data_IF_142775447361
#
_entry.id   IF_142775447361
#
_cell.length_a   1.000
_cell.length_b   1.000
_cell.length_c   1.000
_cell.angle_alpha   90.00
_cell.angle_beta   90.00
_cell.angle_gamma   90.00
#
_symmetry.space_group_name_H-M   'P 1'
#
loop_
_entity.id
_entity.type
_entity.pdbx_description
1 polymer ?
#
# COMPACT_ATOMS: atom_id res chain seq x y z
N UNK A 1 -72.77 -25.39 16.37
CA UNK A 1 -72.93 -23.98 15.89
C UNK A 1 -72.78 -24.96 14.85
N UNK A 2 -73.41 -24.94 13.81
CA UNK A 2 -74.30 -24.29 12.83
C UNK A 2 -73.15 -23.50 11.37
N UNK A 3 -73.99 -23.85 10.30
CA UNK A 3 -73.34 -23.04 8.71
C UNK A 3 -73.68 -21.27 9.27
N UNK A 4 -73.63 -20.87 9.36
CA UNK A 4 -73.43 -19.80 9.68
C UNK A 4 -72.29 -18.42 9.74
N UNK A 5 -71.49 -19.38 10.33
CA UNK A 5 -69.85 -18.64 10.05
C UNK A 5 -68.87 -18.36 8.86
N UNK A 6 -69.68 -18.34 7.74
CA UNK A 6 -69.05 -18.97 6.70
C UNK A 6 -69.24 -17.49 5.49
N UNK A 7 -69.72 -16.88 6.37
CA UNK A 7 -71.41 -15.29 5.10
C UNK A 7 -70.52 -14.06 6.04
N UNK A 8 -69.54 -13.70 6.76
CA UNK A 8 -69.22 -12.89 7.65
C UNK A 8 -67.84 -11.80 6.51
N UNK A 9 -68.61 -11.09 5.90
CA UNK A 9 -67.54 -9.77 5.47
C UNK A 9 -66.29 -10.30 5.84
N UNK A 10 -64.89 -10.11 5.24
CA UNK A 10 -63.94 -9.65 5.49
C UNK A 10 -63.16 -8.61 6.00
N UNK A 11 -64.08 -7.19 6.06
CA UNK A 11 -63.96 -6.17 6.64
C UNK A 11 -64.11 -6.06 8.40
N UNK A 12 -65.16 -6.97 8.83
CA UNK A 12 -65.52 -6.78 10.00
C UNK A 12 -64.40 -7.24 11.27
N UNK A 13 -63.55 -8.10 10.61
CA UNK A 13 -62.17 -7.89 11.42
C UNK A 13 -61.74 -7.18 12.34
N UNK A 14 -61.73 -6.70 13.68
CA UNK A 14 -61.43 -5.74 14.28
C UNK A 14 -59.99 -5.77 14.28
N UNK A 15 -59.43 -4.77 13.53
CA UNK A 15 -58.23 -4.28 13.32
C UNK A 15 -57.30 -3.95 14.57
N UNK A 16 -57.35 -4.87 15.68
CA UNK A 16 -56.90 -5.01 16.91
C UNK A 16 -55.22 -5.40 16.43
N UNK A 17 -54.90 -5.96 15.77
CA UNK A 17 -53.32 -6.84 15.54
C UNK A 17 -52.66 -6.18 14.66
N UNK A 18 -53.09 -5.20 13.80
CA UNK A 18 -51.81 -4.30 12.35
C UNK A 18 -51.72 -3.09 13.28
N UNK A 19 -52.18 -2.52 14.59
CA UNK A 19 -51.29 -1.62 15.21
C UNK A 19 -50.35 -2.01 16.06
N UNK A 20 -50.44 -3.32 17.23
CA UNK A 20 -49.34 -3.93 17.76
C UNK A 20 -48.07 -4.59 16.37
N UNK A 21 -48.38 -5.14 15.25
CA UNK A 21 -47.16 -5.61 14.30
C UNK A 21 -46.54 -4.17 14.09
N UNK A 22 -47.65 -3.12 13.49
CA UNK A 22 -47.05 -1.76 13.02
C UNK A 22 -45.96 -1.49 14.02
N UNK A 23 -46.61 -1.16 15.10
CA UNK A 23 -45.37 -0.66 15.95
C UNK A 23 -44.35 -1.61 16.32
N UNK A 24 -44.45 -2.91 15.85
CA UNK A 24 -43.17 -3.47 16.15
C UNK A 24 -42.00 -3.75 14.80
N UNK A 25 -42.33 -3.08 13.73
CA UNK A 25 -42.43 -2.78 12.55
C UNK A 25 -41.45 -2.07 12.44
N UNK A 26 -42.31 -1.01 12.99
CA UNK A 26 -41.51 0.47 13.18
C UNK A 26 -40.31 0.71 14.44
N UNK A 27 -40.42 -0.11 15.13
CA UNK A 27 -39.51 0.00 16.69
C UNK A 27 -38.00 -1.22 15.94
N UNK A 28 -38.48 -2.42 14.92
CA UNK A 28 -37.38 -3.43 14.53
C UNK A 28 -36.70 -2.87 13.24
N UNK A 29 -37.82 -1.55 12.96
CA UNK A 29 -36.74 -0.82 11.34
C UNK A 29 -35.81 0.10 11.92
N UNK A 30 -35.88 1.19 13.56
CA UNK A 30 -35.55 1.88 13.71
C UNK A 30 -33.86 1.65 14.67
N UNK A 31 -34.30 0.05 14.95
CA UNK A 31 -33.07 -0.58 15.49
C UNK A 31 -31.87 -0.97 14.51
N UNK A 32 -32.78 -1.59 13.44
CA UNK A 32 -31.64 -1.50 12.13
C UNK A 32 -31.03 -0.46 11.62
N UNK A 33 -31.91 0.88 11.63
CA UNK A 33 -31.33 1.80 10.86
C UNK A 33 -30.45 2.61 11.98
N UNK A 34 -30.45 2.67 13.63
CA UNK A 34 -29.46 2.67 14.15
C UNK A 34 -28.23 1.93 14.08
N UNK A 35 -28.54 0.93 13.88
CA UNK A 35 -27.15 -0.71 13.84
C UNK A 35 -26.71 0.13 12.76
N UNK A 36 -26.78 0.66 11.70
CA UNK A 36 -26.54 0.58 10.26
C UNK A 36 -25.86 2.44 10.14
N UNK A 37 -26.56 3.28 10.94
CA UNK A 37 -25.66 4.70 11.20
C UNK A 37 -24.58 4.39 11.60
N UNK A 38 -24.33 3.65 12.95
CA UNK A 38 -23.43 3.58 13.91
C UNK A 38 -22.44 2.99 13.06
N UNK A 39 -22.48 1.61 12.31
CA UNK A 39 -21.54 0.83 12.03
C UNK A 39 -21.20 1.98 10.38
N UNK A 40 -21.63 2.89 9.94
CA UNK A 40 -21.10 3.94 8.81
C UNK A 40 -20.54 4.97 9.79
N UNK A 41 -20.84 5.46 10.79
CA UNK A 41 -20.20 6.57 11.40
C UNK A 41 -18.81 5.68 12.12
N UNK A 42 -18.76 4.59 12.21
CA UNK A 42 -17.51 3.97 12.64
C UNK A 42 -16.32 3.62 11.58
N UNK A 43 -17.17 3.36 10.15
CA UNK A 43 -16.35 3.43 9.14
C UNK A 43 -15.83 4.71 8.91
N UNK A 44 -16.50 6.12 8.92
CA UNK A 44 -16.62 7.32 8.40
C UNK A 44 -15.22 7.85 9.28
N UNK A 45 -15.67 7.57 10.40
CA UNK A 45 -14.48 8.37 11.66
C UNK A 45 -12.99 7.36 11.63
N UNK A 46 -13.07 5.68 11.28
CA UNK A 46 -12.05 5.40 10.60
C UNK A 46 -11.13 5.76 9.79
N UNK A 47 -11.82 5.90 8.38
CA UNK A 47 -11.55 6.52 7.65
C UNK A 47 -10.52 7.38 7.68
N UNK A 48 -11.27 8.57 8.08
CA UNK A 48 -10.76 10.07 8.77
C UNK A 48 -9.47 9.92 9.58
N UNK A 49 -9.80 8.87 10.49
CA UNK A 49 -8.42 8.69 10.95
C UNK A 49 -7.22 7.87 10.64
N UNK A 50 -7.81 7.05 9.44
CA UNK A 50 -6.49 6.68 8.62
C UNK A 50 -6.14 8.13 7.58
N UNK A 51 -6.81 8.21 7.05
CA UNK A 51 -6.24 9.44 5.92
C UNK A 51 -5.59 10.72 7.28
N UNK A 52 -5.66 10.79 8.43
CA UNK A 52 -4.89 11.63 9.11
C UNK A 52 -3.83 11.39 9.63
N UNK A 53 -3.64 9.77 9.68
CA UNK A 53 -1.99 9.28 10.33
C UNK A 53 -1.64 9.08 8.97
N UNK A 54 -1.88 9.05 7.51
CA UNK A 54 -1.84 8.61 6.50
C UNK A 54 -0.91 10.12 5.86
N UNK A 55 -1.61 11.48 6.30
CA UNK A 55 -1.11 13.09 6.01
C UNK A 55 -0.53 13.29 7.10
N UNK A 56 -0.13 12.66 8.38
CA UNK A 56 1.02 12.97 8.82
C UNK A 56 2.40 12.14 7.98
N UNK A 57 2.74 12.92 7.48
CA UNK A 57 3.99 12.08 6.19
C UNK A 57 5.31 11.53 7.11
N UNK A 58 4.51 10.54 7.58
CA UNK A 58 5.32 9.22 8.23
C UNK A 58 5.41 8.26 6.99
N UNK A 59 6.87 7.89 6.47
CA UNK A 59 7.75 7.15 5.72
C UNK A 59 6.68 5.83 6.06
N UNK A 60 5.60 4.72 5.79
CA UNK A 60 5.30 4.06 5.66
C UNK A 60 6.63 2.92 5.97
N UNK A 61 7.14 2.09 6.76
CA UNK A 61 7.75 1.56 6.75
C UNK A 61 7.10 0.09 6.76
N UNK A 62 6.96 -0.68 5.65
CA UNK A 62 6.51 -1.96 5.03
C UNK A 62 8.02 -2.77 5.32
N UNK A 63 8.79 -2.67 6.05
CA UNK A 63 10.42 -3.61 6.64
C UNK A 63 9.97 -4.71 6.76
N UNK A 64 8.35 -5.18 6.94
CA UNK A 64 9.06 -6.89 7.23
C UNK A 64 9.27 -7.77 6.19
N UNK A 65 9.82 -7.25 5.34
CA UNK A 65 9.75 -8.40 3.92
C UNK A 65 11.66 -7.43 3.71
N UNK A 66 12.51 -8.50 4.98
CA UNK A 66 13.98 -8.25 4.45
C UNK A 66 14.31 -9.16 3.39
N UNK A 67 14.51 -8.17 2.37
CA UNK A 67 14.93 -8.54 1.41
C UNK A 67 14.21 -10.43 0.63
N UNK A 68 13.70 -9.43 -0.70
CA UNK A 68 13.22 -10.57 -1.72
C UNK A 68 14.32 -11.02 -2.47
N UNK A 69 14.56 -12.39 -1.78
CA UNK A 69 15.27 -13.85 -2.60
C UNK A 69 14.80 -14.74 -3.62
N UNK A 70 14.99 -14.87 -4.71
CA UNK A 70 14.15 -15.74 -5.64
C UNK A 70 14.08 -16.98 -5.88
N UNK A 71 15.79 -17.21 -5.51
CA UNK A 71 16.87 -18.54 -5.72
C UNK A 71 17.40 -19.17 -5.10
N UNK A 72 17.66 -20.17 -4.51
CA UNK A 72 18.44 -21.12 -3.53
C UNK A 72 19.74 -20.78 -2.49
N UNK A 73 20.58 -19.18 -3.02
CA UNK A 73 21.72 -19.09 -2.22
C UNK A 73 21.62 -18.18 -1.51
N UNK A 74 22.22 -18.15 0.07
CA UNK A 74 21.76 -17.39 1.17
C UNK A 74 22.77 -16.14 0.24
N UNK A 75 21.53 -14.90 0.88
CA UNK A 75 22.63 -13.32 0.22
C UNK A 75 23.60 -13.59 1.15
N UNK A 76 24.59 -13.42 0.58
CA UNK A 76 26.05 -12.97 0.83
C UNK A 76 25.82 -11.65 2.02
N UNK A 77 26.34 -11.66 2.96
CA UNK A 77 26.32 -10.24 4.10
C UNK A 77 26.76 -8.71 3.26
N UNK A 78 27.91 -8.92 2.45
CA UNK A 78 28.00 -7.93 2.13
C UNK A 78 27.22 -7.24 1.27
N UNK A 79 26.50 -7.82 -0.03
CA UNK A 79 25.41 -7.35 -0.98
C UNK A 79 24.54 -6.78 -0.39
N UNK A 80 23.70 -7.25 0.70
CA UNK A 80 22.57 -7.36 1.26
C UNK A 80 23.22 -5.84 2.47
N UNK A 81 24.19 -5.48 2.69
CA UNK A 81 24.74 -4.75 3.43
C UNK A 81 24.79 -3.09 2.63
N UNK A 82 25.41 -3.70 1.33
CA UNK A 82 25.64 -2.76 0.31
C UNK A 82 24.07 -2.30 -0.04
N UNK A 83 23.33 -3.03 -0.54
CA UNK A 83 21.91 -2.72 -0.70
C UNK A 83 21.08 -1.77 -0.13
N UNK A 84 21.34 -2.26 1.92
CA UNK A 84 20.80 -1.20 2.60
C UNK A 84 21.17 -0.34 3.09
N UNK A 85 22.38 -0.09 2.69
CA UNK A 85 23.35 1.43 2.64
C UNK A 85 22.75 2.06 2.08
N UNK A 86 22.87 1.57 1.13
CA UNK A 86 22.44 2.98 -0.27
C UNK A 86 20.93 3.43 -0.54
N UNK A 87 19.80 2.45 -0.03
CA UNK A 87 18.53 2.54 0.29
C UNK A 87 18.56 3.84 1.93
N UNK A 88 19.49 3.65 2.78
CA UNK A 88 19.34 4.50 3.82
C UNK A 88 20.00 5.22 3.38
N UNK A 89 21.25 5.57 2.79
CA UNK A 89 21.57 7.22 1.55
C UNK A 89 20.85 7.71 1.23
N UNK A 90 20.00 6.95 0.42
CA UNK A 90 18.73 7.70 -0.31
C UNK A 90 17.89 8.82 0.74
N UNK A 91 17.38 8.04 1.64
CA UNK A 91 16.07 8.71 2.69
C UNK A 91 17.13 9.25 3.78
N UNK A 92 18.44 9.13 2.93
CA UNK A 92 19.00 10.88 4.09
C UNK A 92 19.65 11.42 3.45
N UNK A 93 19.49 11.68 2.48
CA UNK A 93 20.56 12.95 1.25
C UNK A 93 19.51 13.52 0.11
N UNK A 94 18.46 12.50 0.03
CA UNK A 94 17.37 13.46 -0.62
C UNK A 94 16.26 14.46 -0.37
N UNK A 95 15.84 15.06 -0.55
CA UNK A 95 15.44 16.46 0.11
C UNK A 95 14.51 17.54 -1.37
N UNK A 96 13.70 18.04 -0.96
CA UNK A 96 12.96 18.96 -1.74
C UNK A 96 14.14 19.36 -2.59
N UNK A 97 13.60 19.75 -3.81
CA UNK A 97 14.79 19.81 -4.90
C UNK A 97 15.66 19.47 -5.65
N UNK A 98 15.54 18.18 -4.75
CA UNK A 98 16.87 17.27 -5.80
C UNK A 98 15.76 16.42 -6.53
N UNK A 99 16.76 16.50 -8.01
CA UNK A 99 16.16 15.74 -8.89
C UNK A 99 15.73 13.86 -8.74
N UNK A 100 14.94 13.37 -9.68
CA UNK A 100 14.77 12.04 -9.80
C UNK A 100 15.92 11.29 -10.22
N UNK A 101 16.65 12.17 -11.15
CA UNK A 101 18.20 11.16 -11.07
C UNK A 101 18.70 11.74 -10.27
N UNK A 102 19.48 12.53 -9.46
CA UNK A 102 20.04 12.15 -7.95
C UNK A 102 19.78 11.65 -7.06
N UNK A 103 18.58 11.33 -7.17
CA UNK A 103 17.98 9.88 -5.79
C UNK A 103 18.67 8.40 -6.49
N UNK A 104 18.90 8.29 -7.90
CA UNK A 104 19.09 6.83 -8.46
C UNK A 104 20.70 6.78 -8.33
N UNK A 105 21.40 7.99 -8.74
CA UNK A 105 22.34 8.50 -8.69
C UNK A 105 23.04 8.26 -7.38
N UNK A 106 22.64 8.62 -6.33
CA UNK A 106 23.07 8.41 -4.78
C UNK A 106 23.11 6.90 -4.07
N UNK A 107 22.26 6.16 -4.51
CA UNK A 107 22.24 4.61 -4.30
C UNK A 107 23.03 3.87 -5.62
N UNK A 108 23.16 4.30 -6.88
CA UNK A 108 23.65 3.44 -7.42
C UNK A 108 25.51 3.52 -7.82
N UNK A 109 25.92 5.07 -7.24
CA UNK A 109 27.00 5.30 -6.64
C UNK A 109 27.63 4.53 -5.56
N UNK A 110 26.87 4.39 -4.56
CA UNK A 110 27.48 3.21 -3.65
C UNK A 110 27.43 1.57 -3.67
N UNK A 111 26.36 1.29 -4.49
CA UNK A 111 26.51 0.49 -5.08
C UNK A 111 27.28 -0.11 -6.26
N UNK A 112 27.72 0.59 -7.32
CA UNK A 112 28.99 0.52 -7.74
C UNK A 112 30.35 0.70 -7.18
N UNK A 113 30.09 1.21 -6.31
CA UNK A 113 31.68 1.34 -5.29
C UNK A 113 31.90 -0.13 -4.46
N UNK A 114 31.00 -0.80 -4.16
CA UNK A 114 30.72 -1.99 -3.49
C UNK A 114 31.16 -3.02 -4.11
N UNK A 115 31.55 -2.67 -5.52
CA UNK A 115 32.10 -3.58 -6.63
C UNK A 115 30.27 -4.58 -7.11
N UNK A 116 29.03 -3.67 -7.24
CA UNK A 116 27.49 -4.52 -7.49
C UNK A 116 27.42 -3.74 -8.85
N UNK A 117 27.80 -2.63 -9.44
CA UNK A 117 27.21 -1.57 -10.18
C UNK A 117 26.95 -2.58 -11.77
N UNK A 118 27.78 -3.42 -12.38
CA UNK A 118 27.20 -3.86 -13.37
C UNK A 118 26.04 -4.93 -13.19
N UNK A 119 25.53 -5.06 -11.84
CA UNK A 119 24.45 -6.44 -11.36
C UNK A 119 23.36 -5.32 -11.13
N UNK A 120 23.27 -3.71 -11.18
CA UNK A 120 21.82 -3.02 -11.10
C UNK A 120 21.72 -2.74 -12.21
N UNK A 121 20.83 -3.23 -13.06
CA UNK A 121 20.26 -3.22 -13.96
C UNK A 121 19.27 -2.36 -14.53
N UNK A 122 18.32 -2.04 -13.38
CA UNK A 122 17.20 -1.19 -13.21
C UNK A 122 17.10 0.18 -12.93
N UNK A 123 16.18 0.60 -12.56
CA UNK A 123 15.73 1.96 -12.10
C UNK A 123 15.92 1.62 -10.68
N UNK A 124 16.31 2.92 -9.93
CA UNK A 124 16.04 2.59 -8.84
C UNK A 124 14.61 2.60 -7.56
N UNK A 125 13.29 3.05 -8.40
CA UNK A 125 12.19 3.11 -8.12
C UNK A 125 11.32 3.98 -8.88
N UNK A 126 10.05 3.87 -8.35
CA UNK A 126 8.88 4.73 -8.82
C UNK A 126 8.10 5.53 -8.39
N UNK A 127 7.29 6.24 -8.85
CA UNK A 127 6.18 6.80 -7.92
C UNK A 127 4.84 5.92 -7.74
N UNK A 128 4.13 5.99 -6.37
CA UNK A 128 2.73 5.35 -6.20
C UNK A 128 1.64 6.33 -5.81
N UNK A 129 0.80 5.96 -6.71
CA UNK A 129 -0.40 7.02 -6.76
C UNK A 129 -1.81 5.97 -7.07
N UNK A 130 -2.43 6.60 -8.39
CA UNK A 130 -3.95 5.69 -8.25
C UNK A 130 -3.34 4.24 -9.38
N UNK A 131 -2.10 4.59 -9.98
CA UNK A 131 -1.45 3.12 -10.19
C UNK A 131 -0.03 2.30 -9.29
N UNK A 132 0.07 1.21 -9.68
CA UNK A 132 1.24 0.81 -8.64
C UNK A 132 2.52 1.60 -9.14
N UNK A 133 2.72 1.26 -10.15
CA UNK A 133 3.69 1.96 -11.08
C UNK A 133 3.10 3.61 -11.65
N UNK A 134 3.58 4.65 -10.59
CA UNK A 134 3.35 5.91 -11.38
C UNK A 134 4.49 6.72 -11.68
N UNK A 135 4.84 7.90 -12.18
CA UNK A 135 5.54 8.87 -11.74
C UNK A 135 5.38 9.78 -10.29
N UNK A 136 6.81 10.41 -10.10
CA UNK A 136 7.74 10.19 -10.81
C UNK A 136 9.04 8.93 -10.56
N UNK A 137 9.65 8.50 -11.64
CA UNK A 137 10.37 7.40 -11.57
C UNK A 137 12.10 7.20 -11.58
N UNK A 138 12.52 7.20 -10.71
CA UNK A 138 14.02 7.27 -9.83
C UNK A 138 14.79 6.44 -11.14
N UNK A 139 15.53 6.91 -11.79
CA UNK A 139 16.36 6.97 -12.66
C UNK A 139 17.60 7.88 -13.23
N UNK A 140 18.63 7.25 -13.49
CA UNK A 140 19.54 8.42 -14.22
C UNK A 140 19.31 9.31 -15.08
N UNK A 141 18.37 8.52 -15.52
CA UNK A 141 17.97 10.01 -17.01
C UNK A 141 17.25 11.06 -16.89
N UNK A 142 16.47 11.21 -15.51
CA UNK A 142 15.80 11.20 -15.09
C UNK A 142 16.02 12.87 -14.44
N UNK A 143 16.56 13.73 -14.73
CA UNK A 143 17.66 15.20 -14.54
C UNK A 143 16.17 16.61 -14.54
N UNK A 144 14.90 16.23 -15.11
CA UNK A 144 14.26 17.55 -14.85
C UNK A 144 13.05 17.60 -14.17
N UNK A 145 13.13 16.34 -13.51
CA UNK A 145 12.05 16.23 -12.57
C UNK A 145 12.31 16.04 -11.21
N UNK A 146 11.59 17.25 -10.56
CA UNK A 146 12.22 17.22 -9.35
C UNK A 146 11.43 16.81 -8.20
N UNK A 147 11.93 16.42 -7.22
CA UNK A 147 11.21 16.05 -5.80
C UNK A 147 10.30 17.36 -5.22
N UNK A 148 8.92 17.18 -4.93
CA UNK A 148 8.01 18.44 -4.31
C UNK A 148 7.75 17.45 -3.33
N UNK A 149 7.30 18.60 -2.15
CA UNK A 149 6.59 17.84 -0.95
C UNK A 149 5.03 17.50 -1.89
N UNK A 150 4.96 16.42 -0.93
CA UNK A 150 3.80 15.48 -1.23
C UNK A 150 3.55 14.08 -2.17
N UNK A 151 5.20 14.44 -2.88
CA UNK A 151 5.35 13.32 -3.85
C UNK A 151 5.41 11.57 -3.09
N UNK A 152 4.89 10.63 -3.41
CA UNK A 152 5.03 9.64 -2.97
C UNK A 152 5.64 8.51 -3.81
N UNK A 153 7.01 7.75 -3.77
CA UNK A 153 7.88 7.20 -4.57
C UNK A 153 8.11 5.91 -3.55
N UNK A 154 8.36 4.60 -4.79
CA UNK A 154 10.27 3.47 -3.80
C UNK A 154 11.07 3.76 -3.76
N UNK A 155 12.10 3.20 -3.11
CA UNK A 155 13.43 3.51 -2.94
C UNK A 155 13.35 1.84 -2.80
N UNK A 156 13.96 1.06 -4.01
CA UNK A 156 14.24 -0.32 -4.21
C UNK A 156 15.59 -0.40 -4.92
N UNK A 157 16.81 -0.54 -4.22
CA UNK A 157 17.59 -0.98 -5.28
C UNK A 157 18.24 -2.65 -4.95
N UNK A 158 18.40 -3.30 -5.85
CA UNK A 158 18.65 -5.05 -6.15
C UNK A 158 19.50 -5.41 -7.48
N UNK A 159 20.07 -6.12 -6.99
CA UNK A 159 21.60 -6.80 -8.11
C UNK A 159 20.76 -8.31 -8.67
N UNK A 160 21.19 -8.37 -9.18
CA UNK A 160 21.15 -9.29 -10.49
C UNK A 160 22.60 -10.60 -10.68
N UNK A 161 23.06 -11.52 -9.66
CA UNK A 161 23.73 -12.03 -10.28
C UNK A 161 24.23 -13.20 -11.05
N UNK A 162 24.24 -13.31 -12.36
CA UNK A 162 24.21 -14.63 -12.79
C UNK A 162 25.47 -15.19 -12.90
N UNK A 163 25.64 -16.31 -12.25
CA UNK A 163 26.73 -16.97 -12.53
C UNK A 163 26.47 -17.89 -13.69
N UNK A 164 27.72 -18.07 -14.65
CA UNK A 164 27.72 -18.97 -15.42
C UNK A 164 29.12 -19.74 -15.30
N UNK A 165 28.27 -20.68 -14.19
CA UNK A 165 29.68 -21.68 -14.29
C UNK A 165 29.42 -23.17 -15.14
N UNK A 166 30.00 -23.34 -16.44
CA UNK A 166 29.13 -24.33 -17.13
C UNK A 166 27.60 -24.66 -17.19
N UNK A 167 27.63 -26.07 -18.23
CA UNK A 167 26.02 -25.78 -18.39
C UNK A 167 24.73 -25.73 -17.16
N UNK A 168 25.27 -24.76 -16.20
CA UNK A 168 24.10 -24.76 -15.29
C UNK A 168 24.06 -23.23 -15.18
N UNK A 169 23.03 -22.65 -15.65
CA UNK A 169 23.31 -21.21 -14.99
C UNK A 169 21.92 -20.92 -13.72
N UNK A 170 23.09 -21.13 -12.88
CA UNK A 170 22.46 -20.04 -11.61
C UNK A 170 22.23 -18.91 -10.82
N UNK A 171 21.62 -18.20 -10.93
CA UNK A 171 22.22 -16.89 -10.40
C UNK A 171 20.57 -16.57 -9.58
N UNK A 172 20.92 -15.58 -8.89
CA UNK A 172 20.35 -15.24 -7.41
C UNK A 172 20.10 -13.63 -7.79
N UNK A 173 18.60 -13.09 -7.04
CA UNK A 173 18.27 -11.69 -6.98
C UNK A 173 18.17 -11.48 -5.38
N UNK A 174 19.16 -10.26 -5.43
CA UNK A 174 18.99 -9.85 -4.30
C UNK A 174 18.18 -8.12 -4.21
N UNK A 175 17.46 -7.74 -3.28
CA UNK A 175 17.19 -6.51 -3.28
C UNK A 175 16.40 -5.91 -1.96
N UNK A 176 16.18 -4.45 -1.95
CA UNK A 176 15.80 -4.02 -0.82
C UNK A 176 14.39 -3.35 -1.41
N UNK A 177 13.49 -2.76 -0.02
CA UNK A 177 12.23 -1.94 -1.13
C UNK A 177 11.68 -0.93 -0.09
N UNK A 178 11.55 0.07 0.05
CA UNK A 178 10.95 1.05 0.85
C UNK A 178 10.04 2.48 0.36
N UNK A 179 9.19 2.17 0.83
CA UNK A 179 8.24 3.28 0.38
C UNK A 179 8.33 4.60 0.80
N UNK A 180 8.74 5.36 0.31
CA UNK A 180 8.99 7.30 0.23
C UNK A 180 7.88 8.03 0.32
N UNK A 181 7.31 8.59 1.49
CA UNK A 181 6.21 10.00 1.41
C UNK A 181 7.13 10.82 1.79
N UNK A 182 7.09 11.81 0.77
CA UNK A 182 8.10 12.88 0.93
C UNK A 182 7.22 14.08 1.31
N UNK A 183 7.37 14.72 2.65
CA UNK A 183 6.40 15.54 2.85
C UNK A 183 6.89 16.77 3.94
N UNK A 184 8.06 16.97 3.20
CA UNK A 184 9.02 18.23 3.87
C UNK A 184 9.90 19.19 2.51
#
# INVERSE_FOLDING_TARGET
MSSEDENTPLFNRTNRGTSHWNRLKKSTMLIRAAIVFFILAALATGTCLLQRCLSQGDTLDLSPLDGFCSHIDSIQPNEYIGLRRAQESVLNQTGAGTTCAQVDLTARHIIEKGGFGKYFTHRLGHGIGLRLHDEPYMHQGNTHQYLEPGMTFSVEPGIYVTNEFGYSSRGYRCGQEKMVNWSR
#
